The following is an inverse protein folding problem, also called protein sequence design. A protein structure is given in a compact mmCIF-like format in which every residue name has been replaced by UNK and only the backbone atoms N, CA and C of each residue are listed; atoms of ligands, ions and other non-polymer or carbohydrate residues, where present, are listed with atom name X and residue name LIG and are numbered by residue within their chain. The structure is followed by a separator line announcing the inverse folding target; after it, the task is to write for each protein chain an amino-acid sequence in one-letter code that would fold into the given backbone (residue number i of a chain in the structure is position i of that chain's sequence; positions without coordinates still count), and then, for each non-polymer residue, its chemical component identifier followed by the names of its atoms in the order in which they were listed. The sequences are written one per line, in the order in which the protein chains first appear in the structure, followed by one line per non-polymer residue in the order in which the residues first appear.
data_IF_996589039288
#
_entry.id   IF_996589039288
#
_cell.length_a   1.000
_cell.length_b   1.000
_cell.length_c   1.000
_cell.angle_alpha   90.00
_cell.angle_beta   90.00
_cell.angle_gamma   90.00
#
_symmetry.space_group_name_H-M   'P 1'
#
loop_
_entity.id
_entity.type
_entity.pdbx_description
1 polymer ?
#
# COMPACT_ATOMS: atom_id res chain seq x y z
N UNK A 1 13.99 -25.11 1.01
CA UNK A 1 13.23 -24.04 0.58
C UNK A 1 13.69 -23.36 -0.61
N UNK A 2 12.34 -23.28 -1.78
CA UNK A 2 12.67 -22.87 -3.11
C UNK A 2 12.90 -21.18 -2.49
N UNK A 3 13.60 -20.79 -3.96
CA UNK A 3 13.80 -18.85 -3.80
C UNK A 3 12.75 -18.19 -3.19
N UNK A 4 11.07 -18.48 -3.60
CA UNK A 4 10.09 -18.01 -3.71
C UNK A 4 9.83 -18.11 -1.85
N UNK A 5 10.04 -19.30 -1.50
CA UNK A 5 10.01 -19.65 0.17
C UNK A 5 10.86 -18.61 0.95
N UNK A 6 12.15 -18.43 0.79
CA UNK A 6 13.31 -17.86 1.18
C UNK A 6 12.96 -16.33 1.37
N UNK A 7 11.98 -15.87 -0.33
CA UNK A 7 11.74 -14.09 -0.35
C UNK A 7 11.23 -14.55 0.49
N UNK A 8 9.77 -15.02 1.04
CA UNK A 8 8.81 -14.55 1.34
C UNK A 8 9.03 -14.69 2.84
N UNK A 9 9.73 -15.10 3.60
CA UNK A 9 10.22 -15.94 4.76
C UNK A 9 11.33 -14.57 5.40
N UNK A 10 12.24 -13.58 4.63
CA UNK A 10 12.44 -12.67 4.76
C UNK A 10 11.96 -11.11 4.63
N UNK A 11 10.67 -11.34 4.19
CA UNK A 11 9.80 -10.52 4.08
C UNK A 11 9.16 -10.06 5.04
N UNK A 12 8.49 -11.66 5.72
CA UNK A 12 7.86 -11.82 7.39
C UNK A 12 8.96 -11.27 8.00
N UNK A 13 10.07 -11.47 7.83
CA UNK A 13 11.08 -11.05 9.41
C UNK A 13 11.30 -9.34 9.30
N UNK A 14 11.48 -8.86 8.09
CA UNK A 14 11.37 -7.70 7.97
C UNK A 14 10.16 -6.74 8.58
N UNK A 15 8.76 -7.14 8.30
CA UNK A 15 7.82 -6.98 8.75
C UNK A 15 7.83 -7.01 10.52
N UNK A 16 7.92 -7.72 10.75
CA UNK A 16 7.97 -8.21 12.04
C UNK A 16 9.06 -7.26 12.91
N UNK A 17 10.53 -6.91 12.23
CA UNK A 17 11.24 -6.13 12.87
C UNK A 17 11.12 -4.65 12.41
N UNK A 18 10.90 -4.44 11.47
CA UNK A 18 10.40 -2.82 10.70
C UNK A 18 9.24 -2.39 10.59
N UNK A 19 7.88 -3.09 11.09
CA UNK A 19 7.41 -2.75 10.40
C UNK A 19 7.25 -2.52 8.91
N UNK A 20 5.74 -1.97 8.59
CA UNK A 20 5.28 -2.30 7.24
C UNK A 20 5.60 -1.39 6.73
N UNK A 21 6.21 -0.18 7.00
CA UNK A 21 6.91 1.41 5.97
C UNK A 21 8.55 1.27 6.39
N UNK A 22 8.92 0.28 7.99
CA UNK A 22 10.64 -0.06 7.61
C UNK A 22 10.74 -0.62 7.11
N UNK A 23 10.21 -1.96 6.36
CA UNK A 23 9.43 -2.46 5.39
C UNK A 23 9.86 -2.32 4.14
N UNK A 24 9.36 -1.44 3.45
CA UNK A 24 9.18 -1.11 2.26
C UNK A 24 10.49 0.13 1.75
N UNK A 25 10.92 0.91 3.13
CA UNK A 25 11.96 2.03 2.81
C UNK A 25 13.40 0.80 3.02
N UNK A 26 13.51 -0.22 3.65
CA UNK A 26 14.32 -1.17 3.62
C UNK A 26 14.62 -1.81 2.14
N UNK A 27 13.65 -2.05 1.91
CA UNK A 27 13.45 -2.77 -0.01
C UNK A 27 13.79 -1.73 -0.76
N UNK A 28 13.38 -0.51 -0.82
CA UNK A 28 13.63 0.89 -1.66
C UNK A 28 15.51 0.69 -1.49
N UNK A 29 16.29 0.60 -0.67
CA UNK A 29 17.60 0.37 -0.80
C UNK A 29 18.31 0.31 -1.14
N UNK A 30 17.86 -1.41 -1.76
CA UNK A 30 18.43 -2.28 -3.19
C UNK A 30 17.49 -2.07 -4.42
N UNK A 31 16.47 -1.68 -4.63
CA UNK A 31 15.56 -1.79 -5.79
C UNK A 31 15.23 -0.60 -5.62
N UNK A 32 14.92 0.14 -6.96
CA UNK A 32 14.73 1.58 -7.22
C UNK A 32 13.23 1.77 -7.67
N UNK A 33 12.56 0.29 -7.28
CA UNK A 33 11.08 0.22 -7.85
C UNK A 33 11.09 0.64 -9.12
N UNK A 34 9.44 0.26 -9.70
CA UNK A 34 8.88 1.40 -11.16
C UNK A 34 7.89 1.73 -10.40
N UNK A 35 7.29 2.90 -11.32
CA UNK A 35 6.45 3.16 -11.48
C UNK A 35 6.23 4.75 -11.07
N UNK A 36 4.86 5.54 -11.13
CA UNK A 36 4.83 6.87 -10.68
C UNK A 36 3.71 6.85 -9.67
N UNK A 37 3.77 6.36 -8.45
CA UNK A 37 2.71 6.69 -7.53
C UNK A 37 1.88 7.76 -7.55
N UNK A 38 2.96 8.71 -7.55
CA UNK A 38 2.24 10.20 -7.90
C UNK A 38 1.67 10.48 -8.80
N UNK A 39 1.71 10.01 -10.15
CA UNK A 39 0.89 10.28 -10.89
C UNK A 39 -0.74 9.40 -11.44
N UNK A 40 -0.15 7.69 -10.74
CA UNK A 40 -1.17 6.77 -10.86
C UNK A 40 -1.80 6.98 -9.66
N UNK A 41 -1.56 7.94 -8.52
CA UNK A 41 -2.73 8.14 -7.13
C UNK A 41 -3.62 9.60 -7.99
N UNK A 42 -3.08 10.14 -8.66
CA UNK A 42 -4.29 11.21 -8.80
C UNK A 42 -5.13 10.77 -9.82
N UNK A 43 -4.44 9.81 -11.09
CA UNK A 43 -5.13 9.09 -11.85
C UNK A 43 -6.32 8.38 -11.16
N UNK A 44 -6.06 7.48 -9.92
CA UNK A 44 -6.81 7.00 -9.41
C UNK A 44 -8.29 7.54 -8.71
N UNK A 45 -7.76 8.75 -8.06
CA UNK A 45 -8.39 9.84 -7.12
C UNK A 45 -8.81 10.86 -7.80
N UNK A 46 -8.71 11.29 -8.92
CA UNK A 46 -9.10 12.49 -9.99
C UNK A 46 -10.81 12.76 -9.64
N UNK A 47 -11.59 11.56 -9.91
CA UNK A 47 -12.84 11.71 -9.80
C UNK A 47 -14.00 11.50 -8.81
N UNK A 48 -12.81 11.60 -7.79
CA UNK A 48 -13.31 11.50 -5.95
C UNK A 48 -12.97 12.70 -5.38
N UNK A 49 -14.02 13.47 -5.03
CA UNK A 49 -13.97 14.55 -3.77
C UNK A 49 -14.36 13.90 -2.45
N UNK A 50 -13.58 14.92 -1.53
CA UNK A 50 -13.79 14.35 -0.31
C UNK A 50 -15.61 14.09 0.47
N UNK A 51 -15.64 15.49 -0.41
CA UNK A 51 -17.49 15.40 -0.29
C UNK A 51 -18.31 14.14 -0.16
N UNK A 52 -17.78 13.38 -1.56
CA UNK A 52 -18.21 12.70 -2.15
C UNK A 52 -18.14 11.47 -1.65
N UNK A 53 -16.51 10.72 -0.56
CA UNK A 53 -16.71 10.25 -0.25
C UNK A 53 -17.22 10.07 1.33
N UNK A 54 -17.35 11.33 1.96
CA UNK A 54 -18.24 11.37 3.39
C UNK A 54 -19.80 10.94 3.10
N UNK A 55 -20.02 11.70 1.93
CA UNK A 55 -21.48 11.15 1.23
C UNK A 55 -21.77 9.60 1.29
N UNK A 56 -20.75 8.77 0.72
CA UNK A 56 -20.77 7.34 0.57
C UNK A 56 -20.65 6.55 2.06
N UNK A 57 -20.03 6.82 3.07
CA UNK A 57 -19.72 6.68 4.31
C UNK A 57 -20.85 6.81 4.79
N UNK A 58 -22.13 7.78 4.64
CA UNK A 58 -23.27 7.98 5.76
C UNK A 58 -23.59 7.46 5.30
N UNK A 59 -24.14 6.96 3.39
CA UNK A 59 -25.00 6.20 2.99
C UNK A 59 -24.89 3.91 3.35
N UNK A 60 -23.75 4.21 3.57
CA UNK A 60 -22.97 3.27 3.75
C UNK A 60 -23.58 2.36 5.60
N UNK A 61 -23.35 3.18 6.58
CA UNK A 61 -23.67 3.34 7.57
C UNK A 61 -25.19 3.71 7.99
N UNK A 62 -26.04 4.02 7.57
CA UNK A 62 -27.16 4.33 7.13
C UNK A 62 -27.76 2.76 6.69
N UNK A 63 -27.55 2.14 5.86
CA UNK A 63 -27.82 0.56 5.16
C UNK A 63 -27.18 -0.40 6.27
N UNK A 64 -26.72 -0.49 7.13
CA UNK A 64 -26.31 -1.25 8.41
C UNK A 64 -26.79 -1.37 9.53
#
# INVERSE_FOLDING_TARGET
MNLRQIRQKGVEALIHKLGPAGMVRFLQQFEQGEGDYSKERHQLLEKQTVTELIDKIHRRRESE
#
